data_IF_221133884997
#
_entry.id   IF_221133884997
#
_cell.length_a   1.000
_cell.length_b   1.000
_cell.length_c   1.000
_cell.angle_alpha   90.00
_cell.angle_beta   90.00
_cell.angle_gamma   90.00
#
_symmetry.space_group_name_H-M   'P 1'
#
loop_
_entity.id
_entity.type
_entity.pdbx_description
1 polymer ?
#
# COMPACT_ATOMS: atom_id res chain seq x y z
N UNK A 1 22.43 -6.67 -5.27
CA UNK A 1 21.22 -5.98 -5.99
C UNK A 1 20.54 -5.26 -4.02
N UNK A 2 19.86 -4.28 -4.37
CA UNK A 2 18.41 -3.26 -3.39
C UNK A 2 17.41 -3.28 -3.95
N UNK A 3 16.64 -3.91 -2.87
CA UNK A 3 14.65 -3.73 -3.50
C UNK A 3 14.48 -2.66 -2.12
N UNK A 4 13.48 -1.88 -2.83
CA UNK A 4 13.02 -0.89 -2.41
C UNK A 4 11.16 -1.14 -2.34
N UNK A 5 10.46 -1.30 -1.15
CA UNK A 5 9.08 -1.83 -1.21
C UNK A 5 8.35 -0.41 -0.96
N UNK A 6 7.82 0.49 -1.86
CA UNK A 6 6.81 1.73 -1.62
C UNK A 6 5.58 1.16 -0.68
N UNK A 7 5.16 1.00 0.03
CA UNK A 7 3.16 0.98 0.49
C UNK A 7 2.53 2.36 -0.49
N UNK A 8 1.29 1.96 -0.71
CA UNK A 8 0.56 3.06 -1.61
C UNK A 8 0.86 4.61 -0.89
N UNK A 9 0.29 4.28 0.39
CA UNK A 9 0.66 5.86 1.11
C UNK A 9 2.00 6.41 1.26
N UNK A 10 2.99 5.79 0.75
CA UNK A 10 4.19 6.39 0.95
C UNK A 10 4.43 7.23 -0.81
N UNK A 11 3.56 6.95 -1.84
CA UNK A 11 3.53 7.25 -3.20
C UNK A 11 2.72 8.60 -3.63
N UNK A 12 1.19 7.87 -2.65
CA UNK A 12 0.29 8.93 -2.74
C UNK A 12 -0.56 8.91 -1.91
N UNK A 13 -0.22 10.60 -2.11
CA UNK A 13 -0.60 11.50 -0.37
C UNK A 13 -2.05 11.32 -0.34
N UNK A 14 -3.09 10.19 0.55
CA UNK A 14 -4.05 10.20 0.49
C UNK A 14 -4.39 10.05 2.10
N UNK A 15 -5.77 10.53 2.50
CA UNK A 15 -6.56 9.87 3.78
C UNK A 15 -6.85 8.58 3.59
N UNK A 16 -6.40 7.30 4.46
CA UNK A 16 -7.24 5.99 4.62
C UNK A 16 -8.40 5.88 5.05
N UNK A 17 -8.80 7.23 6.06
CA UNK A 17 -10.09 7.59 6.22
C UNK A 17 -11.07 8.10 5.63
N UNK A 18 -10.75 8.45 4.73
CA UNK A 18 -11.69 9.11 3.25
C UNK A 18 -12.15 7.61 2.17
N UNK A 19 -10.98 6.50 1.96
CA UNK A 19 -11.60 5.84 1.43
C UNK A 19 -12.25 4.57 2.07
N UNK A 20 -12.16 4.35 3.61
CA UNK A 20 -12.99 3.29 4.10
C UNK A 20 -14.71 3.32 4.31
N UNK A 21 -15.19 4.55 4.09
CA UNK A 21 -16.28 4.83 4.02
C UNK A 21 -16.75 4.06 2.75
N UNK A 22 -16.08 3.79 1.45
CA UNK A 22 -16.16 3.70 0.22
C UNK A 22 -16.27 1.71 0.29
N UNK A 23 -15.49 1.06 0.90
CA UNK A 23 -15.22 0.40 1.23
C UNK A 23 -16.58 -0.67 2.46
N UNK A 24 -16.72 0.39 3.34
CA UNK A 24 -17.93 -0.35 4.27
C UNK A 24 -19.22 0.18 3.13
N UNK A 25 -19.49 0.82 2.69
CA UNK A 25 -21.01 1.04 1.72
C UNK A 25 -20.56 0.08 0.99
N UNK A 26 -19.88 -0.59 0.05
CA UNK A 26 -19.52 -1.54 -0.89
C UNK A 26 -19.93 -3.05 0.07
N UNK A 27 -19.30 -3.07 1.29
CA UNK A 27 -20.12 -4.28 2.14
C UNK A 27 -20.87 -4.56 2.17
N UNK A 28 -22.20 -3.35 3.00
CA UNK A 28 -23.19 -3.11 3.16
C UNK A 28 -24.18 -3.77 2.00
N UNK A 29 -23.97 -3.10 0.86
CA UNK A 29 -24.70 -3.37 -0.28
C UNK A 29 -25.25 -4.61 -0.43
N UNK A 30 -23.83 -5.70 -0.86
CA UNK A 30 -23.85 -6.82 -1.00
C UNK A 30 -24.06 -7.42 -0.34
N UNK A 31 -24.04 -7.07 1.32
CA UNK A 31 -24.41 -8.54 1.92
C UNK A 31 -25.80 -8.07 2.81
N UNK A 32 -26.66 -6.52 2.37
CA UNK A 32 -27.51 -6.37 2.89
C UNK A 32 -27.98 -6.14 4.11
N UNK A 33 -26.50 -5.94 5.11
CA UNK A 33 -26.79 -6.16 6.66
C UNK A 33 -25.99 -4.88 6.76
N UNK A 34 -25.88 -3.98 7.81
CA UNK A 34 -25.23 -2.88 8.15
C UNK A 34 -23.90 -3.48 8.90
N UNK A 35 -22.48 -2.59 8.62
CA UNK A 35 -21.18 -3.10 9.04
C UNK A 35 -20.78 -2.42 9.74
N UNK A 36 -20.38 -1.85 11.02
CA UNK A 36 -19.86 -1.35 11.81
C UNK A 36 -18.16 -0.82 11.12
N UNK A 37 -18.52 0.07 11.30
CA UNK A 37 -16.92 0.94 11.14
C UNK A 37 -15.81 0.03 12.16
N UNK A 38 -15.75 -0.17 13.31
CA UNK A 38 -15.21 -1.01 13.92
C UNK A 38 -14.56 -2.37 12.93
N UNK A 39 -15.74 -2.76 12.84
CA UNK A 39 -14.64 -4.12 11.94
C UNK A 39 -14.01 -4.36 10.88
N UNK A 40 -14.03 -2.80 10.44
CA UNK A 40 -12.49 -2.57 9.26
C UNK A 40 -11.41 -2.17 10.02
N UNK A 41 -10.40 -2.62 10.68
CA UNK A 41 -9.58 -2.13 11.26
C UNK A 41 -8.23 -2.96 9.83
N UNK A 42 -7.65 -1.78 10.47
CA UNK A 42 -6.45 -1.50 9.11
C UNK A 42 -5.17 -2.50 9.54
N UNK A 43 -5.10 -3.26 10.42
CA UNK A 43 -4.00 -4.59 10.62
C UNK A 43 -4.24 -5.51 9.28
N UNK A 44 -4.86 -5.54 8.60
CA UNK A 44 -6.05 -6.08 7.25
C UNK A 44 -6.34 -5.77 6.38
N UNK A 45 -5.78 -6.14 4.82
CA UNK A 45 -5.96 -5.28 3.67
C UNK A 45 -7.71 -5.71 3.34
N UNK A 46 -7.80 -4.36 2.31
CA UNK A 46 -9.60 -4.71 2.15
C UNK A 46 -9.78 -6.24 1.70
N UNK A 47 -8.94 -7.37 1.51
CA UNK A 47 -10.11 -8.74 1.18
C UNK A 47 -9.61 -9.21 2.58
N UNK A 48 -8.67 -9.41 3.68
CA UNK A 48 -8.72 -9.35 5.25
C UNK A 48 -9.73 -8.98 5.70
N UNK A 49 -10.25 -8.09 5.79
CA UNK A 49 -11.19 -6.89 6.03
C UNK A 49 -12.57 -7.72 5.64
N UNK A 50 -12.73 -7.67 4.46
CA UNK A 50 -13.83 -8.26 3.82
C UNK A 50 -14.07 -10.19 4.71
N UNK A 51 -13.43 -10.54 4.50
CA UNK A 51 -13.37 -11.97 5.05
C UNK A 51 -13.50 -11.70 6.58
N UNK A 52 -12.93 -10.95 7.34
CA UNK A 52 -13.52 -11.00 8.71
C UNK A 52 -15.00 -10.37 8.98
N UNK A 53 -14.93 -8.84 8.04
CA UNK A 53 -16.47 -8.70 8.08
C UNK A 53 -17.40 -9.76 7.61
N UNK A 54 -17.39 -10.63 7.04
CA UNK A 54 -18.30 -11.73 6.15
C UNK A 54 -18.34 -12.82 7.71
N UNK A 55 -17.24 -13.32 8.19
CA UNK A 55 -17.31 -14.41 9.59
C UNK A 55 -17.95 -13.62 10.28
N UNK A 56 -17.97 -12.37 11.03
CA UNK A 56 -18.13 -11.84 12.38
C UNK A 56 -19.80 -11.63 11.81
N UNK A 57 -20.26 -11.10 10.68
CA UNK A 57 -21.82 -10.90 10.49
C UNK A 57 -22.50 -11.37 9.95
N UNK A 58 -22.21 -12.40 8.66
CA UNK A 58 -22.76 -13.51 8.23
C UNK A 58 -22.47 -14.87 8.76
N UNK A 59 -21.62 -15.10 9.81
CA UNK A 59 -21.16 -16.63 10.39
C UNK A 59 -20.47 -17.73 9.15
N UNK A 60 -20.05 -16.67 7.88
CA UNK A 60 -19.46 -17.73 6.73
C UNK A 60 -18.35 -16.87 6.32
N UNK A 61 -17.52 -17.82 5.27
CA UNK A 61 -16.94 -16.67 4.03
C UNK A 61 -17.94 -16.26 2.79
N UNK A 62 -17.47 -15.25 2.78
CA UNK A 62 -18.58 -14.76 0.88
C UNK A 62 -18.21 -15.78 0.21
N UNK A 63 -18.64 -16.10 -0.48
CA UNK A 63 -18.74 -16.50 -2.17
C UNK A 63 -17.83 -15.72 -3.52
N UNK A 64 -17.25 -16.29 -3.74
CA UNK A 64 -16.78 -15.83 -4.98
C UNK A 64 -17.57 -15.05 -5.84
N UNK A 65 -18.46 -15.05 -6.13
CA UNK A 65 -19.51 -13.90 -6.77
C UNK A 65 -19.67 -12.62 -5.87
N UNK A 66 -20.05 -12.66 -4.51
CA UNK A 66 -19.76 -11.48 -3.20
C UNK A 66 -18.75 -10.86 -3.22
N UNK A 67 -17.57 -11.75 -3.48
CA UNK A 67 -16.38 -11.13 -2.74
C UNK A 67 -16.30 -10.00 -4.60
N UNK A 68 -16.28 -10.63 -5.62
CA UNK A 68 -15.88 -10.13 -7.07
C UNK A 68 -16.98 -8.72 -6.81
N UNK A 69 -18.03 -9.12 -6.85
CA UNK A 69 -19.34 -7.74 -6.38
C UNK A 69 -18.63 -6.78 -5.78
N UNK A 70 -18.51 -7.00 -4.54
CA UNK A 70 -17.99 -6.00 -3.81
C UNK A 70 -16.84 -5.42 -3.86
N UNK A 71 -15.64 -5.99 -4.46
CA UNK A 71 -14.82 -5.68 -5.45
C UNK A 71 -15.26 -4.79 -6.53
N UNK A 72 -15.43 -4.96 -7.25
CA UNK A 72 -16.43 -3.76 -8.03
C UNK A 72 -17.40 -2.75 -7.49
N UNK A 73 -18.24 -2.95 -6.60
CA UNK A 73 -18.81 -1.97 -5.84
C UNK A 73 -17.77 -1.10 -5.42
N UNK A 74 -16.84 -1.64 -4.94
CA UNK A 74 -15.78 -0.27 -4.12
C UNK A 74 -15.25 0.04 -5.10
N UNK A 75 -15.10 -0.24 -6.15
CA UNK A 75 -13.77 0.20 -7.20
C UNK A 75 -14.91 0.93 -8.06
N UNK A 76 -16.05 0.92 -8.33
CA UNK A 76 -17.32 2.31 -8.99
C UNK A 76 -17.52 3.07 -7.66
N UNK A 77 -17.93 3.04 -6.59
CA UNK A 77 -17.44 4.01 -5.33
C UNK A 77 -16.32 5.00 -5.25
N UNK A 78 -15.24 4.37 -5.65
CA UNK A 78 -13.82 5.02 -5.77
C UNK A 78 -13.56 6.18 -6.69
N UNK A 79 -13.92 5.44 -7.63
CA UNK A 79 -14.23 6.30 -9.00
C UNK A 79 -14.69 7.51 -8.96
N UNK A 80 -15.87 7.32 -8.48
CA UNK A 80 -16.96 8.67 -8.21
C UNK A 80 -16.73 9.33 -6.89
N UNK A 81 -15.87 8.99 -5.72
CA UNK A 81 -15.49 9.94 -5.28
C UNK A 81 -14.40 10.82 -5.31
N UNK A 82 -13.71 10.00 -6.34
CA UNK A 82 -12.27 10.89 -7.53
C UNK A 82 -12.98 12.06 -8.26
N UNK A 83 -13.71 11.75 -9.27
CA UNK A 83 -14.42 12.69 -9.50
C UNK A 83 -15.10 13.50 -9.10
N UNK A 84 -15.93 13.80 -7.84
CA UNK A 84 -16.56 14.55 -7.16
C UNK A 84 -15.53 15.41 -6.22
N UNK A 85 -14.62 15.48 -6.17
CA UNK A 85 -13.48 15.99 -5.38
C UNK A 85 -12.15 16.63 -5.96
N UNK A 86 -12.41 17.15 -6.24
CA UNK A 86 -10.78 17.91 -7.08
C UNK A 86 -9.58 17.94 -6.22
N UNK A 87 -8.43 17.34 -6.70
CA UNK A 87 -7.03 17.38 -5.73
C UNK A 87 -7.31 16.94 -4.54
N UNK A 88 -8.09 15.27 -4.08
CA UNK A 88 -8.12 14.87 -2.81
C UNK A 88 -6.98 14.45 -3.09
N UNK A 89 -6.69 13.65 -3.90
CA UNK A 89 -5.09 12.60 -4.15
C UNK A 89 -4.27 13.31 -5.04
N UNK A 90 -2.98 13.78 -4.28
CA UNK A 90 -1.86 13.98 -5.19
C UNK A 90 -0.53 12.92 -5.20
N UNK A 91 0.47 12.94 -5.78
CA UNK A 91 1.81 12.11 -5.86
C UNK A 91 2.39 12.75 -4.51
N UNK A 92 3.08 12.24 -3.77
CA UNK A 92 3.53 12.72 -2.67
C UNK A 92 4.76 13.34 -3.04
N UNK A 93 5.21 14.72 -1.96
CA UNK A 93 6.13 15.58 -2.97
C UNK A 93 7.30 15.04 -3.10
N UNK A 94 7.96 14.78 -4.14
CA UNK A 94 9.84 14.19 -4.47
C UNK A 94 9.76 12.97 -4.47
N UNK A 95 8.42 12.39 -4.54
CA UNK A 95 8.62 10.56 -4.41
C UNK A 95 8.91 10.52 -6.23
N UNK A 96 7.99 11.25 -7.18
CA UNK A 96 8.67 11.21 -8.93
C UNK A 96 9.94 11.03 -8.40
N UNK A 97 11.01 12.32 -7.84
CA UNK A 97 12.27 12.32 -8.33
C UNK A 97 12.79 10.39 -8.16
N UNK A 98 12.28 10.04 -6.91
CA UNK A 98 12.91 9.00 -6.21
C UNK A 98 12.35 7.91 -6.85
N UNK A 99 11.80 7.71 -7.97
CA UNK A 99 10.85 6.63 -8.43
C UNK A 99 12.00 6.72 -9.68
N UNK A 100 12.05 7.86 -10.07
CA UNK A 100 12.97 7.81 -11.58
C UNK A 100 14.51 7.38 -11.36
N UNK A 101 14.90 7.95 -10.00
CA UNK A 101 16.61 7.45 -10.13
C UNK A 101 16.90 6.27 -9.82
N UNK A 102 15.69 5.45 -9.00
CA UNK A 102 15.66 3.81 -8.77
C UNK A 102 15.39 3.09 -10.19
N UNK A 103 14.85 3.70 -11.21
CA UNK A 103 14.26 3.17 -12.71
C UNK A 103 16.27 3.46 -13.44
N UNK A 104 16.86 4.72 -13.02
CA UNK A 104 18.20 4.58 -13.82
C UNK A 104 19.26 4.08 -12.96
N UNK A 105 19.08 3.06 -12.18
CA UNK A 105 19.87 2.33 -11.45
C UNK A 105 19.98 1.05 -11.57
N UNK A 106 20.65 0.22 -12.31
CA UNK A 106 20.33 -1.25 -12.34
C UNK A 106 20.44 -2.38 -11.34
N UNK A 107 20.88 -2.04 -10.42
CA UNK A 107 21.22 -2.41 -8.69
C UNK A 107 19.75 -2.65 -8.28
N UNK A 108 19.07 -1.31 -8.54
CA UNK A 108 18.15 -0.80 -7.36
C UNK A 108 16.64 -1.45 -8.22
N UNK A 109 16.00 -2.40 -7.68
CA UNK A 109 14.51 -3.14 -7.94
C UNK A 109 13.75 -1.89 -7.10
N UNK A 110 12.66 -1.91 -7.36
CA UNK A 110 11.41 -1.07 -6.65
C UNK A 110 10.32 -1.80 -6.63
N UNK A 111 8.75 -1.69 -6.13
CA UNK A 111 7.83 -2.13 -6.14
C UNK A 111 6.54 -1.23 -5.32
N UNK A 112 5.30 -1.39 -5.72
CA UNK A 112 4.40 -0.86 -4.76
C UNK A 112 3.38 -1.68 -4.30
N UNK A 113 3.27 -1.77 -2.80
CA UNK A 113 2.57 -2.86 -2.38
C UNK A 113 1.43 -2.28 -2.09
N UNK A 114 0.11 -2.58 -2.19
CA UNK A 114 -1.41 -1.85 -1.44
C UNK A 114 -2.04 -2.57 -0.63
N UNK A 115 -3.02 -2.26 0.57
CA UNK A 115 -3.72 -2.50 1.02
C UNK A 115 -5.05 -2.91 0.33
N UNK A 116 -5.32 -2.05 -0.88
CA UNK A 116 -6.56 -2.06 -1.65
C UNK A 116 -6.01 -3.45 -3.23
N UNK A 117 -7.43 -3.58 -3.27
CA UNK A 117 -7.20 -4.44 -4.73
C UNK A 117 -6.66 -3.57 -6.17
N UNK A 118 -5.95 -4.57 -6.97
CA UNK A 118 -5.49 -4.36 -8.02
C UNK A 118 -6.01 -3.03 -9.27
N UNK A 119 -7.28 -3.48 -9.37
CA UNK A 119 -7.98 -2.62 -10.02
C UNK A 119 -8.68 -1.41 -9.14
N UNK A 120 -8.87 -0.98 -8.23
CA UNK A 120 -8.69 0.61 -7.49
C UNK A 120 -7.31 1.07 -7.08
N UNK A 121 -6.11 0.29 -6.86
CA UNK A 121 -5.12 0.39 -6.72
C UNK A 121 -4.44 1.26 -7.97
N UNK A 122 -4.69 0.15 -9.05
CA UNK A 122 -4.14 1.11 -10.78
C UNK A 122 -4.62 2.31 -10.76
N UNK A 123 -6.05 2.45 -10.91
CA UNK A 123 -7.18 3.50 -10.86
C UNK A 123 -6.26 5.02 -9.76
N UNK A 124 -6.30 4.77 -8.71
CA UNK A 124 -5.67 5.61 -7.99
C UNK A 124 -4.22 6.56 -8.63
N UNK A 125 -3.27 5.06 -8.92
CA UNK A 125 -1.94 5.60 -9.35
C UNK A 125 -2.15 6.51 -10.65
N UNK A 126 -2.72 5.87 -11.51
CA UNK A 126 -3.03 6.17 -13.12
C UNK A 126 -3.99 7.89 -12.43
N UNK A 127 -4.76 7.85 -11.77
CA UNK A 127 -5.26 9.64 -11.44
C UNK A 127 -4.50 10.97 -11.12
N UNK A 128 -3.23 10.06 -10.44
CA UNK A 128 -2.10 10.58 -10.06
C UNK A 128 -0.81 10.81 -11.07
N UNK A 129 -1.00 10.17 -12.18
CA UNK A 129 -0.36 10.98 -13.22
C UNK A 129 1.16 9.26 -13.09
N UNK A 130 1.13 8.48 -12.60
CA UNK A 130 1.72 7.50 -11.51
C UNK A 130 1.26 6.05 -12.77
N UNK A 131 2.09 6.47 -14.36
CA UNK A 131 1.59 4.99 -15.43
C UNK A 131 2.59 3.40 -14.96
N UNK A 132 2.11 2.99 -15.31
CA UNK A 132 2.72 1.39 -14.80
C UNK A 132 3.83 0.96 -15.31
N UNK A 133 4.07 1.09 -16.60
CA UNK A 133 4.76 0.38 -17.65
C UNK A 133 6.11 0.21 -16.92
N UNK A 134 6.84 0.08 -16.28
CA UNK A 134 7.65 -0.01 -14.82
C UNK A 134 7.57 -0.45 -13.89
N UNK A 135 6.53 -0.41 -13.26
CA UNK A 135 6.25 -0.43 -11.52
C UNK A 135 5.70 -1.96 -11.37
N UNK A 136 6.12 -3.05 -10.87
CA UNK A 136 5.65 -4.06 -10.05
C UNK A 136 4.86 -3.39 -9.02
N UNK A 137 3.23 -3.89 -8.97
CA UNK A 137 2.61 -3.74 -8.44
C UNK A 137 1.88 -5.10 -7.54
N UNK A 138 2.10 -5.03 -5.93
CA UNK A 138 0.91 -6.21 -5.23
C UNK A 138 -0.02 -5.67 -4.30
N UNK A 139 -1.18 -6.20 -4.32
CA UNK A 139 -2.34 -5.85 -4.04
C UNK A 139 -2.84 -6.93 -2.74
N UNK A 140 -4.10 -6.13 -2.43
CA UNK A 140 -4.69 -7.31 -1.55
C UNK A 140 -5.57 -8.36 -2.49
N UNK A 141 -5.28 -8.39 -3.96
CA UNK A 141 -5.58 -9.81 -4.02
C UNK A 141 -4.42 -11.20 -4.49
N UNK A 142 -3.10 -10.43 -3.64
CA UNK A 142 -2.06 -11.24 -3.37
C UNK A 142 -2.01 -11.41 -2.11
N UNK A 143 -2.31 -11.17 -0.95
CA UNK A 143 -2.26 -11.41 0.39
C UNK A 143 -3.84 -11.36 1.10
N UNK A 144 -3.91 -11.63 2.19
CA UNK A 144 -4.93 -10.58 3.31
C UNK A 144 -4.69 -9.87 4.57
N UNK A 145 -3.40 -9.61 4.62
CA UNK A 145 -2.20 -8.70 5.07
C UNK A 145 -1.31 -7.87 5.10
N UNK A 146 -0.95 -6.38 4.83
CA UNK A 146 -0.06 -5.72 4.47
C UNK A 146 1.48 -6.50 4.90
N UNK A 147 1.28 -7.48 5.77
CA UNK A 147 2.28 -8.41 6.69
C UNK A 147 2.49 -9.18 5.76
N UNK A 148 1.54 -9.89 5.13
CA UNK A 148 1.54 -11.10 4.16
C UNK A 148 2.33 -10.99 2.65
N UNK A 149 1.81 -9.50 2.40
CA UNK A 149 1.98 -8.99 1.00
C UNK A 149 3.65 -8.81 0.92
N UNK A 150 4.03 -8.48 2.27
CA UNK A 150 5.32 -7.78 1.77
C UNK A 150 6.02 -8.83 2.04
N UNK A 151 5.63 -9.76 3.09
CA UNK A 151 6.54 -10.91 3.02
C UNK A 151 6.67 -11.96 1.86
N UNK A 152 5.38 -11.34 1.20
CA UNK A 152 5.42 -12.85 0.19
C UNK A 152 6.01 -11.60 -1.24
N UNK A 153 6.26 -10.49 -1.09
CA UNK A 153 6.67 -9.72 -2.23
C UNK A 153 8.32 -10.21 -2.01
N UNK A 154 9.12 -10.22 -0.90
CA UNK A 154 10.30 -10.65 -0.36
C UNK A 154 11.06 -11.68 -1.25
N UNK A 155 9.89 -12.99 -0.31
CA UNK A 155 10.06 -14.29 -1.01
C UNK A 155 9.97 -14.44 -2.27
N UNK A 156 8.86 -13.94 -3.19
CA UNK A 156 8.91 -14.15 -5.08
C UNK A 156 9.71 -13.52 -5.01
N UNK A 157 10.36 -12.32 -4.96
CA UNK A 157 11.28 -11.54 -5.62
C UNK A 157 13.27 -12.02 -5.42
N UNK A 158 13.22 -12.98 -4.01
CA UNK A 158 14.31 -13.40 -3.64
C UNK A 158 14.56 -14.92 -4.58
N UNK A 159 13.40 -15.84 -4.91
CA UNK A 159 13.52 -16.58 -5.60
C UNK A 159 14.76 -16.21 -7.36
N UNK A 160 14.50 -15.38 -7.54
CA UNK A 160 14.83 -14.62 -8.52
C UNK A 160 15.80 -13.94 -8.91
N UNK A 161 16.20 -13.17 -7.98
CA UNK A 161 17.19 -12.24 -7.51
C UNK A 161 17.64 -11.93 -5.93
N UNK A 162 19.35 -12.09 -6.00
CA UNK A 162 20.03 -11.74 -4.46
C UNK A 162 20.02 -10.98 -4.24
N UNK A 163 18.93 -10.38 -3.11
CA UNK A 163 18.88 -8.58 -2.56
C UNK A 163 19.76 -8.74 -1.40
N UNK A 164 20.66 -7.81 -1.34
CA UNK A 164 21.66 -7.44 0.18
C UNK A 164 21.03 -7.06 0.88
N UNK A 165 20.18 -5.73 0.49
CA UNK A 165 19.23 -5.06 1.47
C UNK A 165 17.65 -4.97 1.14
N UNK A 166 16.78 -4.57 1.89
CA UNK A 166 15.59 -4.67 1.37
C UNK A 166 15.34 -3.16 2.22
N UNK A 167 14.50 -2.13 1.65
CA UNK A 167 13.87 -1.07 2.29
C UNK A 167 12.65 -0.66 1.86
N UNK A 168 12.18 -0.55 2.97
CA UNK A 168 10.27 -0.87 2.92
C UNK A 168 10.15 0.68 3.80
N UNK A 169 9.81 1.83 2.61
CA UNK A 169 8.90 2.78 2.69
C UNK A 169 7.50 2.72 3.36
N UNK A 170 6.94 3.19 4.31
CA UNK A 170 6.10 2.92 4.79
C UNK A 170 5.14 4.08 5.54
N UNK A 171 3.58 4.43 5.21
CA UNK A 171 3.13 4.97 6.46
C UNK A 171 2.95 4.79 8.54
N UNK A 172 3.04 2.95 8.32
CA UNK A 172 3.07 2.71 9.17
C UNK A 172 4.14 2.99 10.11
N UNK A 173 3.93 2.86 11.75
CA UNK A 173 5.34 2.86 12.77
C UNK A 173 6.24 1.54 12.44
N UNK A 174 5.61 0.43 12.02
CA UNK A 174 6.81 -0.45 12.04
C UNK A 174 5.83 -1.74 11.45
N UNK A 175 6.84 -2.68 10.44
CA UNK A 175 5.64 -3.84 10.05
C UNK A 175 6.20 -5.32 10.63
N UNK A 176 5.91 -6.13 10.89
CA UNK A 176 6.82 -7.13 11.41
C UNK A 176 7.36 -8.05 9.89
N UNK A 177 8.74 -8.44 9.65
CA UNK A 177 9.08 -8.45 8.04
C UNK A 177 9.98 -9.96 8.22
N UNK A 178 9.89 -11.01 7.68
CA UNK A 178 10.37 -11.95 8.06
C UNK A 178 11.42 -12.26 6.56
N UNK A 179 12.68 -11.77 7.30
CA UNK A 179 13.42 -11.91 6.11
C UNK A 179 15.14 -12.24 6.35
N UNK A 180 15.66 -13.17 5.64
CA UNK A 180 17.02 -13.57 6.02
C UNK A 180 18.20 -12.27 5.92
N UNK A 181 18.09 -11.14 5.05
CA UNK A 181 18.29 -10.28 4.88
C UNK A 181 18.01 -8.97 5.53
N UNK A 182 18.86 -8.09 5.59
CA UNK A 182 18.82 -6.72 6.60
C UNK A 182 17.82 -5.93 5.63
N UNK A 183 16.38 -5.67 6.67
CA UNK A 183 15.09 -5.42 5.84
C UNK A 183 15.27 -3.18 6.87
N UNK A 184 15.18 -2.35 6.10
CA UNK A 184 15.09 -1.36 7.00
C UNK A 184 14.24 -0.11 6.45
N UNK A 185 13.20 -0.38 7.57
CA UNK A 185 12.18 0.12 7.88
C UNK A 185 12.18 1.52 7.48
N UNK A 186 11.51 2.30 6.71
CA UNK A 186 11.25 3.89 6.75
C UNK A 186 10.14 4.36 6.82
N UNK A 187 9.99 4.66 7.93
CA UNK A 187 8.27 5.31 7.99
C UNK A 187 8.76 6.67 7.26
N UNK A 188 7.22 7.04 6.90
CA UNK A 188 7.03 8.49 6.72
C UNK A 188 6.83 9.72 7.27
N UNK A 189 6.39 8.91 8.58
CA UNK A 189 6.52 9.80 9.60
C UNK A 189 7.78 10.62 10.31
N UNK A 190 9.30 9.79 10.11
CA UNK A 190 10.65 9.84 10.02
C UNK A 190 10.70 11.26 9.08
N UNK A 191 10.01 11.04 7.86
CA UNK A 191 11.15 11.85 6.67
C UNK A 191 10.52 13.05 6.71
N UNK A 192 9.39 13.15 7.97
CA UNK A 192 8.85 15.00 8.28
C UNK A 192 9.97 15.96 8.76
N UNK A 193 10.25 17.10 8.65
CA UNK A 193 11.15 18.05 8.91
C UNK A 193 10.43 19.02 9.31
N UNK A 194 9.25 19.26 9.53
CA UNK A 194 7.85 20.40 10.42
C UNK A 194 6.68 20.25 10.17
N UNK A 195 6.05 21.06 11.30
CA UNK A 195 4.66 19.82 11.51
C UNK A 195 3.62 21.10 10.76
N UNK A 196 4.20 21.78 10.00
CA UNK A 196 3.06 22.89 9.22
C UNK A 196 3.42 22.82 7.83
N UNK A 197 4.17 21.38 6.91
CA UNK A 197 4.11 21.09 5.63
C UNK A 197 4.02 19.86 5.47
N UNK A 198 3.50 19.41 3.85
CA UNK A 198 2.93 18.32 3.25
C UNK A 198 4.11 17.41 3.47
N UNK A 199 3.88 15.87 3.73
CA UNK A 199 5.51 15.08 3.49
C UNK A 199 6.17 15.34 2.42
N UNK A 200 7.58 15.85 2.40
CA UNK A 200 8.17 15.81 1.25
C UNK A 200 9.51 15.06 1.27
N UNK A 201 9.95 13.69 0.52
CA UNK A 201 11.21 13.10 0.12
C UNK A 201 12.10 14.13 0.32
N UNK A 202 12.89 13.80 1.12
CA UNK A 202 14.26 13.91 0.86
C UNK A 202 15.08 13.42 -0.46
N UNK A 203 16.25 14.31 -1.34
CA UNK A 203 16.84 13.74 -2.20
C UNK A 203 17.43 12.26 -1.36
N UNK A 204 17.24 11.49 -2.78
CA UNK A 204 17.29 10.24 -3.08
C UNK A 204 18.88 9.55 -2.18
N UNK A 205 19.91 10.23 -2.30
CA UNK A 205 20.89 9.88 -1.23
C UNK A 205 21.05 9.53 0.19
N UNK A 206 20.05 11.36 0.56
CA UNK A 206 20.03 11.44 1.70
C UNK A 206 18.96 10.25 2.79
N UNK A 207 18.10 10.17 1.85
CA UNK A 207 16.98 8.84 1.96
C UNK A 207 17.58 7.59 2.23
N UNK A 208 18.35 6.90 1.53
CA UNK A 208 19.18 5.83 2.36
C UNK A 208 20.74 5.93 2.65
N UNK A 209 21.17 6.98 2.63
CA UNK A 209 22.55 7.01 3.04
C UNK A 209 22.05 7.37 5.17
N UNK A 210 20.90 7.48 5.29
CA UNK A 210 20.40 7.75 6.73
C UNK A 210 20.16 6.33 7.58
N UNK A 211 20.26 5.62 6.27
CA UNK A 211 19.61 4.00 7.05
C UNK A 211 21.48 3.18 7.43
N UNK A 212 22.50 3.60 7.17
CA UNK A 212 23.74 3.39 7.64
C UNK A 212 23.46 3.40 9.24
N UNK A 213 22.99 4.66 9.50
CA UNK A 213 23.07 5.14 10.79
C UNK A 213 22.14 4.68 12.16
N UNK A 214 20.69 3.54 11.42
CA UNK A 214 19.69 3.20 12.23
C UNK A 214 19.96 1.98 12.84
N UNK A 215 19.77 1.70 13.95
CA UNK A 215 19.83 0.30 14.65
C UNK A 215 19.19 -0.68 13.59
N UNK A 216 20.17 -1.70 13.49
CA UNK A 216 19.61 -3.12 12.85
C UNK A 216 18.31 -3.47 13.61
N UNK A 217 17.53 -3.85 13.20
CA UNK A 217 16.20 -4.78 13.50
C UNK A 217 16.47 -6.20 12.81
N UNK A 218 17.00 -7.22 14.16
CA UNK A 218 17.05 -8.71 13.31
C UNK A 218 16.12 -9.13 13.71
#
# INVERSE_FOLDING_TARGET
MKLVIFDLPAVIDYRKEDLRPLLQEAIEENLGQKVSMEFLRWEENCSGVLLDVFKRIAERFPTNEEFEAIKSSFNIKLRSHFMKRENLYDVRHGVQSILMQLQTLPDWHYCIVSDYWQEPTQFILESCGIYRKNIDLYTADDALSSQDLVNKVILKRQVNKSFREIFLISDQASLPVTSRQPVHFISLKMLSRNALNHFAYPKFADLFKRVERLPRVN
#
